data_IF_464608650644
#
_entry.id   IF_464608650644
#
_cell.length_a   1.000
_cell.length_b   1.000
_cell.length_c   1.000
_cell.angle_alpha   90.00
_cell.angle_beta   90.00
_cell.angle_gamma   90.00
#
_symmetry.space_group_name_H-M   'P 1'
#
loop_
_entity.id
_entity.type
_entity.pdbx_description
1 polymer ?
#
# COMPACT_ATOMS: atom_id res chain seq x y z
N UNK A 1 -25.12 -16.47 14.78
CA UNK A 1 -24.37 -15.77 14.29
C UNK A 1 -22.90 -15.80 14.47
N UNK A 2 -22.40 -16.17 13.39
CA UNK A 2 -20.88 -17.10 13.51
C UNK A 2 -19.72 -15.25 14.17
N UNK A 3 -19.28 -15.50 15.00
CA UNK A 3 -18.50 -14.91 16.11
C UNK A 3 -17.17 -14.40 15.10
N UNK A 4 -16.78 -13.29 14.46
CA UNK A 4 -15.52 -12.77 13.49
C UNK A 4 -14.61 -13.04 14.81
N UNK A 5 -13.41 -13.12 14.49
CA UNK A 5 -12.14 -13.04 14.95
C UNK A 5 -11.29 -12.53 14.24
N UNK A 6 -10.70 -11.48 14.94
CA UNK A 6 -8.96 -10.72 14.37
C UNK A 6 -8.09 -11.37 15.28
N UNK A 7 -7.24 -11.62 14.55
CA UNK A 7 -5.59 -12.14 14.60
C UNK A 7 -4.79 -11.04 13.93
N UNK A 8 -4.12 -10.60 15.25
CA UNK A 8 -3.09 -9.88 15.58
C UNK A 8 -1.58 -10.47 15.66
N UNK A 9 -0.72 -10.00 14.38
CA UNK A 9 0.74 -10.86 14.22
C UNK A 9 2.14 -10.10 14.82
N UNK A 10 2.37 -10.36 15.43
CA UNK A 10 3.36 -8.78 15.86
C UNK A 10 4.79 -9.21 14.85
N UNK A 11 5.00 -10.80 15.30
CA UNK A 11 6.01 -11.03 13.85
C UNK A 11 5.65 -12.15 13.05
N UNK A 12 6.12 -12.62 12.02
CA UNK A 12 6.05 -13.60 10.95
C UNK A 12 7.04 -13.68 9.78
N UNK A 13 6.53 -14.66 8.76
CA UNK A 13 6.94 -14.56 7.78
C UNK A 13 6.66 -13.13 6.88
N UNK A 14 8.40 -12.57 6.89
CA UNK A 14 8.12 -11.04 6.06
C UNK A 14 7.36 -9.82 6.82
N UNK A 15 6.47 -10.40 7.55
CA UNK A 15 5.69 -9.16 8.30
C UNK A 15 5.87 -8.70 9.27
N UNK A 16 5.91 -7.79 10.18
CA UNK A 16 5.69 -6.76 11.42
C UNK A 16 4.45 -5.84 11.48
N UNK A 17 3.66 -6.21 12.64
CA UNK A 17 2.59 -5.67 13.12
C UNK A 17 1.40 -5.69 12.04
N UNK A 18 1.03 -6.85 12.01
CA UNK A 18 -0.83 -6.97 10.86
C UNK A 18 -1.40 -7.85 11.64
N UNK A 19 -2.91 -7.16 11.43
CA UNK A 19 -3.82 -7.70 11.75
C UNK A 19 -4.78 -8.25 11.01
N UNK A 20 -5.20 -9.07 10.61
CA UNK A 20 -5.93 -10.41 9.31
C UNK A 20 -6.84 -10.85 10.37
N UNK A 21 -8.61 -10.84 9.47
CA UNK A 21 -9.65 -11.42 9.59
C UNK A 21 -9.85 -12.88 9.94
N UNK A 22 -8.99 -13.60 8.82
CA UNK A 22 -9.48 -14.96 8.85
C UNK A 22 -8.00 -15.89 9.11
N UNK A 23 -7.93 -17.12 9.63
CA UNK A 23 -7.04 -18.27 10.07
C UNK A 23 -6.52 -17.82 8.30
N UNK A 24 -7.10 -18.35 7.31
CA UNK A 24 -6.11 -18.79 6.46
C UNK A 24 -5.02 -17.58 6.26
N UNK A 25 -5.26 -16.41 6.44
CA UNK A 25 -4.07 -15.39 6.00
C UNK A 25 -3.29 -15.65 7.30
N UNK A 26 -3.46 -15.52 8.42
CA UNK A 26 -2.93 -15.89 9.73
C UNK A 26 -1.61 -17.60 9.33
N UNK A 27 -2.36 -18.53 8.83
CA UNK A 27 -1.59 -19.72 9.06
C UNK A 27 -0.54 -19.58 7.83
N UNK A 28 -0.54 -18.89 6.72
CA UNK A 28 0.60 -18.73 5.46
C UNK A 28 1.68 -17.89 5.89
N UNK A 29 0.97 -16.75 6.94
CA UNK A 29 2.50 -16.04 8.14
C UNK A 29 3.48 -16.59 8.74
N UNK A 30 2.56 -17.71 9.64
CA UNK A 30 3.38 -18.37 10.66
C UNK A 30 3.93 -19.59 10.37
N UNK A 31 3.16 -20.62 9.50
CA UNK A 31 3.84 -21.84 8.87
C UNK A 31 5.07 -21.09 8.62
N UNK A 32 5.84 -22.18 9.25
CA UNK A 32 7.47 -22.17 8.45
C UNK A 32 8.66 -20.97 9.45
N UNK A 33 7.82 -20.60 10.11
CA UNK A 33 8.66 -19.38 10.95
C UNK A 33 8.56 -19.24 12.39
N UNK A 34 9.26 -18.60 13.39
CA UNK A 34 8.55 -18.28 14.51
C UNK A 34 8.29 -17.28 14.48
N UNK A 35 7.02 -17.23 14.37
CA UNK A 35 5.85 -16.11 14.54
C UNK A 35 5.29 -15.83 15.89
N UNK A 36 4.67 -14.72 16.42
CA UNK A 36 4.57 -15.00 17.99
C UNK A 36 2.81 -13.65 16.93
N UNK A 37 1.43 -14.49 17.23
CA UNK A 37 0.27 -14.13 17.23
C UNK A 37 -0.60 -14.08 18.05
N UNK A 38 -2.11 -13.75 18.06
CA UNK A 38 -3.12 -13.59 19.64
C UNK A 38 -4.04 -13.30 18.36
N UNK A 39 -5.13 -14.09 18.80
CA UNK A 39 -6.27 -13.89 18.52
C UNK A 39 -7.37 -13.39 19.29
N UNK A 40 -8.13 -12.47 18.75
CA UNK A 40 -8.84 -11.44 19.61
C UNK A 40 -10.03 -11.54 19.14
N UNK A 41 -11.63 -10.89 20.21
CA UNK A 41 -12.96 -10.78 19.75
C UNK A 41 -13.14 -9.36 18.90
N UNK A 42 -12.76 -8.04 19.18
CA UNK A 42 -12.34 -6.96 18.16
C UNK A 42 -11.20 -6.56 18.08
N UNK A 43 -11.30 -5.90 16.91
CA UNK A 43 -10.24 -5.24 16.64
C UNK A 43 -9.53 -4.40 17.07
N UNK A 44 -9.94 -3.47 18.03
CA UNK A 44 -9.30 -2.32 19.17
C UNK A 44 -8.14 -3.32 19.86
N UNK A 45 -8.77 -4.55 20.70
CA UNK A 45 -7.90 -5.46 21.23
C UNK A 45 -6.94 -5.63 20.59
N UNK A 46 -6.89 -6.39 19.43
CA UNK A 46 -5.99 -6.76 18.49
C UNK A 46 -4.92 -5.57 17.89
N UNK A 47 -5.35 -4.28 17.89
CA UNK A 47 -4.78 -3.06 17.56
C UNK A 47 -3.85 -2.68 18.76
N UNK A 48 -4.34 -2.66 20.04
CA UNK A 48 -3.62 -2.48 20.95
C UNK A 48 -2.55 -3.52 21.58
N UNK A 49 -2.93 -4.71 21.03
CA UNK A 49 -1.79 -5.68 20.98
C UNK A 49 -0.62 -5.13 20.51
N UNK A 50 -0.60 -4.73 18.98
CA UNK A 50 0.44 -4.21 18.47
C UNK A 50 1.05 -3.08 18.91
N UNK A 51 0.45 -1.99 19.78
CA UNK A 51 1.24 -1.57 20.11
C UNK A 51 1.02 0.09 19.06
N UNK A 52 0.21 -0.35 18.27
CA UNK A 52 0.25 1.20 17.30
C UNK A 52 -1.12 2.22 17.60
N UNK A 53 -0.61 2.77 18.90
CA UNK A 53 -0.96 4.46 18.71
C UNK A 53 -1.61 4.98 17.27
N UNK A 54 -2.57 4.71 17.43
CA UNK A 54 -3.49 6.16 16.19
C UNK A 54 -2.75 7.01 16.97
N UNK A 55 -1.35 7.68 15.81
CA UNK A 55 -1.28 9.30 15.07
C UNK A 55 -2.16 8.58 13.65
N UNK A 56 -3.73 9.73 13.74
CA UNK A 56 -4.00 10.15 12.74
C UNK A 56 -2.68 10.97 11.74
N UNK A 57 -2.31 10.08 11.11
CA UNK A 57 -1.81 10.44 9.95
C UNK A 57 -2.02 9.64 8.75
N UNK A 58 -2.59 9.54 8.04
CA UNK A 58 -2.81 9.42 6.32
C UNK A 58 -2.37 7.45 6.21
N UNK A 59 -3.74 6.67 5.78
CA UNK A 59 -3.38 5.41 5.81
C UNK A 59 -2.41 5.57 4.20
N UNK A 60 -0.99 4.91 4.73
CA UNK A 60 -0.03 4.30 3.75
C UNK A 60 -0.10 3.15 3.73
N UNK A 61 -1.17 2.52 3.04
CA UNK A 61 -1.36 1.49 2.82
C UNK A 61 -1.05 1.03 1.17
N UNK A 62 0.30 0.72 0.78
CA UNK A 62 0.47 0.34 -0.52
C UNK A 62 0.36 -0.98 0.24
N UNK A 63 -0.70 -1.29 -0.67
CA UNK A 63 -1.33 -3.13 -1.00
C UNK A 63 -1.11 -3.52 -2.37
N UNK A 64 0.20 -3.48 -2.91
CA UNK A 64 0.55 -4.26 -3.75
C UNK A 64 0.49 -5.59 -2.85
N UNK A 65 -0.66 -6.27 -3.47
CA UNK A 65 -0.05 -7.37 -4.64
C UNK A 65 -2.02 -7.45 -4.95
N UNK A 66 -1.92 -7.89 -6.56
CA UNK A 66 -3.09 -7.52 -7.25
C UNK A 66 -3.34 -9.21 -7.67
N UNK A 67 -4.70 -9.12 -7.51
CA UNK A 67 -5.10 -10.50 -8.34
C UNK A 67 -5.30 -9.84 -10.07
N UNK A 68 -4.32 -9.96 -10.67
CA UNK A 68 -4.13 -9.39 -11.87
C UNK A 68 -4.11 -10.64 -12.40
N UNK A 69 -4.74 -11.94 -12.46
CA UNK A 69 -5.07 -13.32 -13.55
C UNK A 69 -6.23 -12.83 -13.82
N UNK A 70 -6.23 -11.85 -15.01
CA UNK A 70 -7.29 -12.06 -16.12
C UNK A 70 -6.59 -11.18 -17.28
N UNK A 71 -6.65 -12.43 -18.39
CA UNK A 71 -5.99 -12.43 -19.85
C UNK A 71 -5.42 -11.29 -20.39
N UNK A 72 -4.28 -11.72 -20.29
CA UNK A 72 -3.42 -11.78 -22.33
C UNK A 72 -4.31 -10.29 -22.93
N UNK A 73 -3.41 -9.08 -23.67
CA UNK A 73 -3.43 -8.98 -24.95
C UNK A 73 -2.45 -7.48 -24.93
N UNK A 74 -1.62 -7.76 -25.76
CA UNK A 74 -1.22 -6.84 -27.22
C UNK A 74 -0.57 -5.51 -26.73
N UNK A 75 0.76 -5.58 -27.23
CA UNK A 75 2.34 -4.65 -27.14
C UNK A 75 1.45 -3.33 -27.65
N UNK A 76 1.41 -2.53 -26.68
CA UNK A 76 1.35 -0.93 -26.68
C UNK A 76 2.88 -0.55 -26.99
N UNK A 77 2.90 0.77 -27.59
CA UNK A 77 4.85 1.59 -28.09
C UNK A 77 4.64 2.18 -26.85
N UNK A 78 4.36 1.89 -25.57
CA UNK A 78 5.08 2.81 -24.44
C UNK A 78 6.26 2.61 -24.22
N UNK A 79 7.15 3.80 -24.14
CA UNK A 79 8.83 3.85 -23.92
C UNK A 79 8.09 4.10 -22.33
N UNK A 80 9.35 3.39 -21.14
CA UNK A 80 9.19 4.54 -19.96
C UNK A 80 10.50 5.57 -20.27
N UNK A 81 9.61 6.50 -19.62
CA UNK A 81 10.88 7.86 -19.27
C UNK A 81 11.18 7.81 -18.18
N UNK A 82 12.21 7.84 -17.56
CA UNK A 82 12.99 7.87 -16.26
C UNK A 82 13.70 9.32 -16.07
N UNK A 83 13.60 10.39 -15.45
CA UNK A 83 13.98 11.41 -14.93
C UNK A 83 14.73 11.40 -13.71
N UNK A 84 15.58 12.45 -13.63
CA UNK A 84 16.24 12.87 -12.10
C UNK A 84 16.44 14.36 -12.05
N UNK A 85 15.43 14.80 -11.20
CA UNK A 85 15.11 15.90 -10.96
C UNK A 85 16.00 15.96 -9.20
N UNK A 86 16.52 17.51 -9.67
CA UNK A 86 17.13 18.17 -8.10
C UNK A 86 15.91 18.05 -6.99
N UNK A 87 15.89 17.81 -5.69
CA UNK A 87 14.97 17.47 -4.74
C UNK A 87 13.90 19.08 -4.71
N UNK A 88 14.97 19.75 -4.80
CA UNK A 88 14.28 21.42 -4.72
C UNK A 88 13.10 21.74 -5.67
N UNK A 89 13.28 21.38 -6.73
CA UNK A 89 12.81 21.35 -7.88
C UNK A 89 11.41 20.26 -8.16
N UNK A 90 11.74 19.33 -7.85
CA UNK A 90 10.47 17.83 -7.38
C UNK A 90 9.71 18.54 -5.84
N UNK A 91 10.16 18.95 -5.26
CA UNK A 91 8.94 19.54 -4.01
C UNK A 91 7.99 20.35 -4.54
N UNK A 92 8.68 21.50 -4.92
CA UNK A 92 7.97 22.77 -5.80
C UNK A 92 7.16 22.16 -6.60
N UNK A 93 7.73 21.29 -7.58
CA UNK A 93 6.42 20.58 -8.36
C UNK A 93 5.55 19.84 -7.73
N UNK A 94 5.76 19.28 -6.80
CA UNK A 94 4.45 18.28 -6.32
C UNK A 94 3.64 19.30 -5.11
N UNK A 95 4.16 20.31 -5.16
CA UNK A 95 3.29 21.48 -4.45
C UNK A 95 2.47 22.01 -4.94
N UNK A 96 2.99 22.29 -6.60
CA UNK A 96 1.95 22.86 -7.62
C UNK A 96 0.61 22.09 -8.08
N UNK A 97 1.41 20.33 -8.10
CA UNK A 97 0.26 19.47 -8.48
C UNK A 97 -0.76 19.75 -7.24
N UNK A 98 -0.52 19.88 -5.97
CA UNK A 98 -1.28 19.97 -4.89
C UNK A 98 -2.62 20.99 -5.01
N UNK A 99 -1.84 21.94 -5.57
CA UNK A 99 -2.54 23.35 -5.49
C UNK A 99 -3.53 23.15 -6.61
N UNK A 100 -3.56 22.24 -8.26
CA UNK A 100 -4.04 22.50 -9.12
C UNK A 100 -4.98 20.99 -8.80
N UNK A 101 -4.84 20.44 -8.02
CA UNK A 101 -5.75 18.90 -7.68
C UNK A 101 -5.86 17.80 -9.35
N UNK A 102 -4.75 17.83 -9.66
CA UNK A 102 -4.22 16.88 -10.49
C UNK A 102 -3.01 15.66 -10.45
N UNK A 103 -3.50 14.66 -11.13
CA UNK A 103 -2.14 14.13 -10.97
C UNK A 103 -0.58 14.12 -11.27
N UNK A 104 0.45 14.20 -11.02
CA UNK A 104 1.88 14.34 -11.15
C UNK A 104 2.10 13.40 -12.53
N UNK A 105 1.71 12.61 -13.04
CA UNK A 105 1.19 11.55 -14.26
C UNK A 105 0.66 12.03 -15.75
N UNK A 106 -0.36 13.01 -15.54
CA UNK A 106 -1.25 13.77 -16.12
C UNK A 106 -0.88 15.10 -16.16
N UNK A 107 0.11 15.91 -15.11
CA UNK A 107 0.23 16.90 -15.60
C UNK A 107 2.14 16.51 -16.31
N UNK A 108 2.52 15.57 -16.32
CA UNK A 108 3.42 15.47 -16.98
C UNK A 108 3.70 15.34 -18.39
N UNK A 109 2.40 14.62 -18.69
CA UNK A 109 1.46 14.25 -19.62
C UNK A 109 0.88 14.86 -20.73
N UNK A 110 0.26 16.03 -20.05
CA UNK A 110 -0.10 17.25 -20.41
C UNK A 110 1.17 18.19 -20.97
N UNK A 111 2.19 18.78 -20.18
CA UNK A 111 3.33 19.35 -20.63
C UNK A 111 3.95 18.91 -21.52
N UNK A 112 4.31 17.28 -21.96
CA UNK A 112 4.58 16.86 -22.92
C UNK A 112 3.90 16.85 -24.30
N UNK A 113 2.54 17.08 -24.04
CA UNK A 113 1.82 17.22 -25.19
C UNK A 113 1.68 18.61 -25.68
N UNK A 114 2.04 19.89 -24.48
CA UNK A 114 1.57 20.81 -25.01
C UNK A 114 2.81 21.48 -25.51
N UNK A 115 4.23 20.41 -25.49
CA UNK A 115 5.57 20.86 -26.01
C UNK A 115 5.35 20.41 -27.33
N UNK A 116 4.61 19.60 -27.72
CA UNK A 116 4.40 18.81 -29.33
C UNK A 116 3.43 19.25 -29.95
N UNK A 117 2.94 20.10 -29.24
CA UNK A 117 2.06 20.92 -29.71
C UNK A 117 2.27 21.70 -30.50
#
# INVERSE_FOLDING_TARGET
>A
MSKIKYYAIKKGNGVTNKIVETWEECKVLVLGYPAIYKSFKTKDEAMKYLGLKVKEDKPDIEKEETIKKVKKRKGKNQKILKICLENELYEAFIKECQELDMSEDLIIKNMIKEWLC
#
